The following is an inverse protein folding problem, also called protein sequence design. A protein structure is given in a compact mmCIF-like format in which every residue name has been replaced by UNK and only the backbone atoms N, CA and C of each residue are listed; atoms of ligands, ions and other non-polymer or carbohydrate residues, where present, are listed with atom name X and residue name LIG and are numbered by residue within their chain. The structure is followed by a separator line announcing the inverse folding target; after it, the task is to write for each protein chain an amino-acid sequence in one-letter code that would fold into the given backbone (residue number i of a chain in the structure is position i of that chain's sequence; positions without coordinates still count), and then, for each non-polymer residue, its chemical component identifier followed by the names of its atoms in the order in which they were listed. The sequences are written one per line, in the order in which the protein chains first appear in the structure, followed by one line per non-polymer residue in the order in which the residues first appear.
data_IF_664131036050
#
_entry.id   IF_664131036050
#
_cell.length_a   1.000
_cell.length_b   1.000
_cell.length_c   1.000
_cell.angle_alpha   90.00
_cell.angle_beta   90.00
_cell.angle_gamma   90.00
#
_symmetry.space_group_name_H-M   'P 1'
#
loop_
_entity.id
_entity.type
_entity.pdbx_description
1 polymer ?
#
# COMPACT_ATOMS: atom_id res chain seq x y z
N UNK A 1 10.25 16.17 -11.29
CA UNK A 1 8.61 16.06 -11.78
C UNK A 1 8.76 16.53 -13.65
N UNK A 2 9.30 17.43 -13.74
CA UNK A 2 9.50 17.80 -15.48
C UNK A 2 9.88 16.41 -16.21
N UNK A 3 10.77 15.96 -15.67
CA UNK A 3 10.93 14.63 -16.21
C UNK A 3 9.99 13.35 -16.31
N UNK A 4 9.40 13.14 -15.31
CA UNK A 4 8.50 12.07 -15.02
C UNK A 4 7.19 12.49 -16.05
N UNK A 5 6.76 13.86 -15.82
CA UNK A 5 5.78 14.21 -17.14
C UNK A 5 6.46 13.90 -18.42
N UNK A 6 7.43 13.45 -18.81
CA UNK A 6 7.93 13.43 -19.87
C UNK A 6 7.61 14.55 -21.33
N UNK A 7 7.80 14.37 -22.23
CA UNK A 7 7.80 15.74 -23.21
C UNK A 7 5.69 15.17 -23.94
N UNK A 8 4.89 14.55 -23.13
CA UNK A 8 3.62 14.66 -22.97
C UNK A 8 3.20 16.34 -23.13
N UNK A 9 1.84 16.27 -23.74
CA UNK A 9 1.17 17.36 -23.98
C UNK A 9 0.70 17.56 -22.33
N UNK A 10 1.17 18.78 -21.69
CA UNK A 10 0.95 18.88 -20.04
C UNK A 10 -0.92 18.52 -20.04
N UNK A 11 -1.54 19.32 -20.72
CA UNK A 11 -3.25 19.11 -20.68
C UNK A 11 -3.57 17.40 -20.58
N UNK A 12 -2.67 16.45 -21.32
CA UNK A 12 -2.76 15.31 -21.47
C UNK A 12 -2.65 14.33 -20.77
N UNK A 13 -1.31 15.15 -19.49
CA UNK A 13 -0.52 14.14 -19.01
C UNK A 13 -1.54 14.70 -17.22
N UNK A 14 -1.76 15.66 -17.17
CA UNK A 14 -3.27 16.37 -15.85
C UNK A 14 -3.92 15.43 -15.89
N UNK A 15 -4.97 15.29 -17.34
CA UNK A 15 -6.07 14.80 -17.22
C UNK A 15 -6.25 13.51 -16.85
N UNK A 16 -5.05 12.54 -17.04
CA UNK A 16 -4.52 11.04 -16.61
C UNK A 16 -4.30 11.26 -15.39
N UNK A 17 -4.00 11.99 -14.89
CA UNK A 17 -3.55 12.16 -13.01
C UNK A 17 -4.93 12.54 -12.88
N UNK A 18 -6.09 12.70 -13.33
CA UNK A 18 -7.25 13.59 -12.67
C UNK A 18 -7.30 15.04 -12.65
N UNK A 19 -6.20 15.80 -12.70
CA UNK A 19 -5.69 17.33 -12.44
C UNK A 19 -6.35 18.45 -13.45
N UNK A 20 -6.90 19.07 -12.39
CA UNK A 20 -6.88 20.62 -13.53
C UNK A 20 -4.73 20.92 -13.96
N UNK A 21 -5.63 21.23 -15.25
CA UNK A 21 -3.83 21.76 -16.13
C UNK A 21 -3.17 23.07 -15.57
N UNK A 22 -3.77 23.58 -15.11
CA UNK A 22 -3.41 25.22 -14.19
C UNK A 22 -2.24 24.72 -13.29
N UNK A 23 -2.99 23.53 -12.51
CA UNK A 23 -2.50 23.18 -11.28
C UNK A 23 -1.18 22.27 -11.71
N UNK A 24 -0.90 21.30 -12.20
CA UNK A 24 0.09 20.57 -13.51
C UNK A 24 1.06 21.43 -13.77
N UNK A 25 0.72 23.25 -13.87
CA UNK A 25 1.24 24.16 -14.47
C UNK A 25 2.09 24.34 -13.52
N UNK A 26 1.22 24.55 -11.99
CA UNK A 26 2.15 25.42 -10.84
C UNK A 26 3.33 24.13 -10.30
N UNK A 27 2.77 23.15 -10.41
CA UNK A 27 3.63 21.77 -10.05
C UNK A 27 5.14 21.78 -10.43
N UNK A 28 5.03 22.13 -12.20
CA UNK A 28 5.90 22.43 -12.99
C UNK A 28 6.76 23.53 -13.06
N UNK A 29 6.24 24.59 -12.63
CA UNK A 29 7.41 25.31 -12.62
C UNK A 29 7.67 25.50 -10.78
N UNK A 30 7.44 24.96 -10.05
CA UNK A 30 8.00 25.11 -9.12
C UNK A 30 6.85 26.11 -8.19
N UNK A 31 5.88 26.73 -8.67
CA UNK A 31 5.39 27.79 -7.52
C UNK A 31 4.20 27.16 -6.83
N UNK A 32 3.81 26.15 -6.50
CA UNK A 32 3.75 24.84 -5.59
C UNK A 32 3.86 23.15 -5.42
N UNK A 33 3.94 22.98 -4.53
CA UNK A 33 4.60 21.89 -4.13
C UNK A 33 2.96 20.99 -3.77
N UNK A 34 3.32 19.21 -5.22
CA UNK A 34 2.30 18.92 -4.53
C UNK A 34 1.92 18.32 -3.27
N UNK A 35 0.81 17.94 -2.69
CA UNK A 35 0.69 16.84 -1.21
C UNK A 35 1.47 15.24 -1.74
N UNK A 36 1.22 14.72 -0.90
CA UNK A 36 1.55 13.30 -1.08
C UNK A 36 0.38 12.66 -2.10
N UNK A 37 -0.59 12.56 -1.63
CA UNK A 37 -1.37 12.40 -2.48
C UNK A 37 -1.71 12.74 -3.96
N UNK A 38 -1.03 13.54 -4.25
CA UNK A 38 -0.92 13.86 -5.51
C UNK A 38 0.31 13.45 -5.72
N UNK A 39 1.57 13.29 -5.20
CA UNK A 39 2.72 12.79 -5.82
C UNK A 39 2.55 11.39 -6.01
N UNK A 40 2.04 10.53 -5.04
CA UNK A 40 1.74 9.09 -5.22
C UNK A 40 0.97 8.84 -6.94
N UNK A 41 -0.49 10.23 -7.36
CA UNK A 41 -0.66 10.00 -8.43
C UNK A 41 0.13 10.19 -9.61
N UNK A 42 0.87 11.10 -9.42
CA UNK A 42 1.64 11.40 -10.38
C UNK A 42 2.86 10.19 -10.82
N UNK A 43 3.34 9.30 -9.55
CA UNK A 43 4.29 8.48 -9.98
C UNK A 43 3.88 7.28 -10.48
N UNK A 44 2.57 6.98 -9.96
CA UNK A 44 1.63 6.08 -10.99
C UNK A 44 1.62 6.25 -12.36
N UNK A 45 0.74 7.31 -12.45
CA UNK A 45 0.41 7.80 -13.97
C UNK A 45 1.97 7.62 -14.75
N UNK A 46 3.45 8.42 -14.10
CA UNK A 46 4.43 8.53 -14.64
C UNK A 46 4.95 7.25 -14.93
N UNK A 47 4.91 6.50 -14.18
CA UNK A 47 5.37 4.86 -14.31
C UNK A 47 6.55 4.90 -13.40
N UNK A 48 7.11 6.07 -12.58
CA UNK A 48 8.37 6.07 -11.98
C UNK A 48 8.08 6.05 -10.61
N UNK A 49 9.08 5.76 -9.75
CA UNK A 49 8.97 5.62 -8.03
C UNK A 49 8.91 6.81 -7.52
N UNK A 50 8.20 6.53 -6.22
CA UNK A 50 7.45 8.32 -5.83
C UNK A 50 9.16 8.38 -4.80
N UNK A 51 9.67 7.72 -4.26
CA UNK A 51 10.60 8.33 -3.71
C UNK A 51 11.97 9.21 -4.45
N UNK A 52 12.18 8.79 -5.87
CA UNK A 52 12.51 9.45 -7.09
C UNK A 52 12.05 10.77 -7.30
N UNK A 53 10.90 10.36 -7.33
CA UNK A 53 9.57 11.56 -7.60
C UNK A 53 9.87 12.77 -6.79
N UNK A 54 9.95 12.47 -5.71
CA UNK A 54 9.43 13.57 -4.10
C UNK A 54 10.98 13.56 -3.56
N UNK A 55 11.66 13.13 -3.46
CA UNK A 55 12.95 13.35 -3.05
C UNK A 55 14.28 13.54 -3.77
N UNK A 56 14.06 12.89 -5.43
CA UNK A 56 15.08 12.88 -6.14
C UNK A 56 16.41 11.59 -6.06
N UNK A 57 16.54 10.67 -5.03
CA UNK A 57 17.00 9.84 -4.88
C UNK A 57 16.28 8.26 -5.52
N UNK A 58 17.13 7.35 -5.53
CA UNK A 58 16.90 6.16 -5.82
C UNK A 58 17.01 5.82 -7.37
N UNK A 59 16.03 4.99 -7.56
CA UNK A 59 15.80 4.41 -9.35
C UNK A 59 14.62 5.12 -9.74
N UNK A 60 15.05 5.70 -11.02
CA UNK A 60 13.75 6.45 -11.74
C UNK A 60 12.71 5.27 -12.36
N UNK A 61 13.79 3.99 -12.79
CA UNK A 61 12.82 2.99 -13.25
C UNK A 61 12.52 1.70 -12.01
N UNK A 62 11.17 1.59 -11.99
CA UNK A 62 10.89 0.67 -10.71
C UNK A 62 8.92 1.26 -10.62
N UNK A 63 8.48 0.89 -11.82
CA UNK A 63 7.10 1.35 -12.01
C UNK A 63 6.11 1.08 -10.88
N UNK A 64 5.93 1.16 -9.80
CA UNK A 64 4.73 1.03 -9.01
C UNK A 64 4.38 -0.25 -8.12
N UNK A 65 5.56 -0.74 -8.23
CA UNK A 65 5.61 -2.75 -7.66
C UNK A 65 6.31 -2.91 -6.98
N UNK A 66 7.56 -2.41 -7.08
CA UNK A 66 8.67 -2.36 -6.02
C UNK A 66 8.37 -0.72 -4.71
N UNK A 67 7.28 -0.09 -4.67
CA UNK A 67 7.00 0.94 -3.25
C UNK A 67 6.11 0.53 -2.84
N UNK A 68 6.70 -0.71 -2.02
CA UNK A 68 6.46 -1.24 -0.40
C UNK A 68 6.78 -0.78 0.72
N UNK A 69 6.61 -0.59 1.56
CA UNK A 69 7.42 0.07 2.63
C UNK A 69 8.72 -1.33 2.69
N UNK A 70 9.51 -0.75 3.04
CA UNK A 70 10.63 -1.74 2.82
C UNK A 70 10.10 -3.03 4.12
N UNK A 71 10.94 -4.31 4.44
CA UNK A 71 10.68 -4.97 6.32
C UNK A 71 11.55 -3.67 7.47
N UNK A 72 12.48 -2.76 6.92
CA UNK A 72 13.19 -1.97 7.65
C UNK A 72 12.04 -1.01 7.49
N UNK A 73 11.32 -0.07 7.18
CA UNK A 73 10.61 1.47 7.15
C UNK A 73 9.45 0.60 7.76
N UNK A 74 8.98 -0.21 7.45
CA UNK A 74 7.88 -1.10 8.34
C UNK A 74 8.01 -1.07 9.43
N UNK A 75 8.53 -1.38 10.19
CA UNK A 75 9.87 -1.47 11.50
C UNK A 75 10.22 -0.10 12.35
N UNK A 76 10.10 0.48 11.69
CA UNK A 76 10.40 2.32 11.71
C UNK A 76 8.70 2.70 12.35
N UNK A 77 8.02 2.52 11.48
CA UNK A 77 6.44 3.06 11.36
C UNK A 77 5.91 2.33 12.57
N UNK A 78 6.27 0.48 12.69
CA UNK A 78 5.57 0.44 14.13
C UNK A 78 6.08 0.64 15.30
N UNK A 79 7.35 1.09 15.30
CA UNK A 79 8.03 1.78 16.39
C UNK A 79 7.21 3.30 16.80
N UNK A 80 7.01 4.02 15.73
CA UNK A 80 6.69 5.47 15.93
C UNK A 80 5.40 4.98 16.51
N UNK A 81 4.25 3.91 15.93
CA UNK A 81 2.93 3.60 16.37
C UNK A 81 3.12 3.29 17.86
N UNK A 82 4.12 2.66 18.44
CA UNK A 82 4.29 2.53 20.17
C UNK A 82 4.47 3.48 20.63
N UNK A 83 5.25 4.20 20.09
CA UNK A 83 5.95 5.46 20.69
C UNK A 83 4.58 6.52 20.98
N UNK A 84 3.96 6.67 19.99
CA UNK A 84 3.13 7.61 19.61
C UNK A 84 1.79 7.07 20.61
N UNK A 85 1.47 5.75 20.98
CA UNK A 85 0.34 4.77 21.60
C UNK A 85 0.83 5.15 23.48
N UNK A 86 2.05 5.37 23.72
CA UNK A 86 3.07 5.96 25.12
C UNK A 86 2.88 7.32 25.60
N UNK A 87 2.19 8.19 24.26
CA UNK A 87 2.33 9.40 24.64
C UNK A 87 0.76 9.92 23.91
N UNK A 88 -0.10 9.81 24.68
CA UNK A 88 -1.58 9.70 23.88
C UNK A 88 -2.04 11.41 24.01
N UNK A 89 -1.28 12.04 24.73
CA UNK A 89 -1.39 13.47 24.77
C UNK A 89 -0.79 14.22 24.04
N UNK A 90 0.05 14.15 23.24
CA UNK A 90 1.25 14.58 22.51
C UNK A 90 0.11 14.73 21.17
N UNK A 91 0.09 16.22 20.52
CA UNK A 91 -0.19 16.26 19.32
C UNK A 91 0.43 15.40 18.06
N UNK A 92 -0.53 15.04 17.02
CA UNK A 92 0.34 13.72 16.21
C UNK A 92 1.51 14.19 15.42
N UNK A 93 1.59 15.67 15.21
CA UNK A 93 3.03 16.34 14.33
C UNK A 93 4.11 16.65 15.80
N UNK A 94 3.83 17.00 16.68
CA UNK A 94 4.49 16.85 17.74
C UNK A 94 5.52 15.55 18.12
N UNK A 95 4.64 14.83 18.37
CA UNK A 95 4.88 13.41 18.17
C UNK A 95 6.06 12.38 17.46
N UNK A 96 5.63 12.80 15.85
CA UNK A 96 6.37 12.65 14.53
C UNK A 96 7.53 13.34 14.71
N UNK A 97 7.91 14.65 15.07
CA UNK A 97 9.06 15.32 15.32
C UNK A 97 9.65 14.79 16.22
N UNK A 98 9.16 14.43 17.58
CA UNK A 98 9.93 14.38 18.56
C UNK A 98 10.69 12.43 18.66
N UNK A 99 9.76 12.20 17.81
CA UNK A 99 10.37 10.68 17.69
C UNK A 99 11.60 10.44 16.52
N UNK A 100 11.65 11.78 15.37
CA UNK A 100 12.77 11.65 14.25
C UNK A 100 13.61 11.96 14.94
N UNK A 101 14.10 13.24 15.85
CA UNK A 101 14.98 13.78 16.45
C UNK A 101 15.41 12.44 17.51
N UNK A 102 14.60 11.82 18.39
CA UNK A 102 15.43 10.99 19.16
C UNK A 102 15.16 9.46 18.36
N UNK A 103 14.92 8.66 17.18
CA UNK A 103 15.37 7.98 16.21
C UNK A 103 16.66 8.66 15.75
N UNK A 104 16.86 9.77 14.83
CA UNK A 104 18.40 10.21 14.44
C UNK A 104 19.46 10.05 15.52
N UNK A 105 19.39 10.25 16.88
CA UNK A 105 20.29 10.58 17.82
C UNK A 105 20.30 9.37 18.49
N UNK A 106 19.81 8.16 18.09
CA UNK A 106 20.25 6.79 18.83
C UNK A 106 19.56 6.42 20.16
N UNK A 107 18.73 7.15 20.78
CA UNK A 107 17.78 7.69 21.77
C UNK A 107 16.67 6.70 22.24
N UNK A 108 16.05 6.24 21.25
CA UNK A 108 15.39 4.73 21.38
C UNK A 108 15.78 3.93 21.85
N UNK A 109 14.96 2.79 22.98
CA UNK A 109 15.16 1.50 23.20
C UNK A 109 15.41 0.64 22.70
N UNK A 110 15.39 0.36 20.69
CA UNK A 110 15.72 -0.24 19.92
C UNK A 110 16.78 0.28 19.40
N UNK A 111 17.23 1.63 19.63
CA UNK A 111 18.48 2.08 18.65
C UNK A 111 17.70 2.38 17.28
N UNK A 112 18.89 2.15 16.16
CA UNK A 112 18.74 2.04 14.94
C UNK A 112 18.50 0.85 14.48
N UNK A 113 17.15 1.50 13.27
CA UNK A 113 16.51 -0.19 12.35
C UNK A 113 17.15 -0.53 11.30
N UNK A 114 18.13 -1.75 11.34
CA UNK A 114 19.00 -2.08 10.03
C UNK A 114 20.15 -0.82 9.37
N UNK A 115 19.57 -0.63 8.09
CA UNK A 115 20.32 0.03 7.58
C UNK A 115 19.68 1.70 7.18
N UNK A 116 18.61 1.99 8.38
CA UNK A 116 17.84 3.38 8.28
C UNK A 116 19.08 4.32 9.41
N UNK A 117 19.97 4.99 8.72
CA UNK A 117 20.26 5.54 10.04
C UNK A 117 19.90 6.98 10.54
N UNK A 118 19.23 7.94 9.33
CA UNK A 118 18.34 8.50 9.35
C UNK A 118 16.85 8.51 8.90
N UNK A 119 16.18 9.07 9.51
CA UNK A 119 14.68 9.31 9.20
C UNK A 119 14.14 11.00 8.82
N UNK A 120 13.36 11.52 8.61
CA UNK A 120 12.80 12.77 7.99
C UNK A 120 11.48 12.82 8.60
N UNK A 121 10.54 13.93 9.05
CA UNK A 121 9.28 13.85 9.17
C UNK A 121 8.47 13.41 8.18
N UNK A 122 9.13 13.80 6.85
CA UNK A 122 7.81 13.65 5.19
C UNK A 122 8.42 12.26 4.91
N UNK A 123 9.29 11.40 5.64
CA UNK A 123 10.09 9.89 4.98
C UNK A 123 8.45 8.99 6.20
N UNK A 124 8.53 9.55 7.86
CA UNK A 124 8.02 8.90 8.18
C UNK A 124 6.34 8.75 8.36
N UNK A 125 5.71 10.03 7.90
CA UNK A 125 4.66 10.20 7.29
C UNK A 125 4.45 9.83 6.27
N UNK A 126 5.17 9.98 4.87
CA UNK A 126 4.59 8.89 3.88
C UNK A 126 4.97 7.24 4.00
N UNK A 127 5.50 6.81 4.87
CA UNK A 127 5.89 5.41 4.66
C UNK A 127 4.17 4.92 5.99
N UNK A 128 4.36 5.51 6.68
CA UNK A 128 3.18 5.50 7.71
C UNK A 128 1.83 5.67 6.92
N UNK A 129 1.35 6.62 6.31
CA UNK A 129 0.57 6.27 4.95
C UNK A 129 0.69 5.24 3.83
N UNK A 130 1.44 5.05 3.76
CA UNK A 130 1.34 3.60 2.31
C UNK A 130 0.97 2.74 3.45
N UNK A 131 2.14 2.36 4.96
CA UNK A 131 1.77 1.34 5.44
C UNK A 131 -0.08 1.00 6.06
N UNK A 132 -0.60 2.31 6.12
CA UNK A 132 -2.23 2.33 6.51
C UNK A 132 -3.03 2.45 5.63
N UNK A 133 -2.73 2.67 4.00
CA UNK A 133 -3.44 2.89 2.79
C UNK A 133 -3.72 1.36 2.48
N UNK A 134 -2.36 0.63 2.55
CA UNK A 134 -2.32 -0.58 2.61
C UNK A 134 -2.97 -1.94 3.66
N UNK A 135 -2.67 -1.18 4.73
CA UNK A 135 -3.38 -2.21 5.80
C UNK A 135 -5.07 -1.70 5.89
N UNK A 136 -5.59 -0.73 5.18
CA UNK A 136 -7.31 -0.39 4.76
C UNK A 136 -7.09 -0.93 3.63
N UNK A 137 -6.62 -1.42 2.20
CA UNK A 137 -6.89 -2.19 1.59
C UNK A 137 -6.62 -3.46 1.32
N UNK A 138 -6.25 -3.60 2.47
CA UNK A 138 -6.28 -5.49 2.90
C UNK A 138 -7.35 -5.51 3.75
N UNK A 139 -7.64 -4.59 4.43
CA UNK A 139 -8.49 -5.21 5.03
C UNK A 139 -10.44 -4.70 4.10
N UNK A 140 -9.90 -4.02 2.98
CA UNK A 140 -10.78 -4.10 2.17
C UNK A 140 -10.93 -5.27 1.52
N UNK A 141 -12.02 -6.12 2.12
CA UNK A 141 -12.84 -6.97 1.18
C UNK A 141 -13.19 -7.05 -0.10
N UNK A 142 -12.44 -7.28 -0.93
CA UNK A 142 -12.72 -6.93 -2.08
C UNK A 142 -14.01 -8.00 -2.46
N UNK A 143 -15.20 -6.86 -2.46
CA UNK A 143 -16.40 -7.90 -3.11
C UNK A 143 -16.51 -8.96 -4.04
N UNK A 144 -15.76 -8.60 -5.23
CA UNK A 144 -16.10 -9.69 -6.45
C UNK A 144 -15.36 -10.67 -6.11
N UNK A 145 -13.71 -10.76 -5.20
CA UNK A 145 -13.23 -11.95 -4.73
C UNK A 145 -13.75 -12.98 -3.34
N UNK A 146 -14.61 -11.96 -2.49
CA UNK A 146 -15.19 -12.72 -1.59
C UNK A 146 -16.28 -13.50 -2.16
N UNK A 147 -17.28 -12.87 -3.32
CA UNK A 147 -18.38 -12.93 -3.62
C UNK A 147 -18.24 -14.86 -4.80
N UNK A 148 -16.88 -14.54 -5.63
CA UNK A 148 -16.78 -15.35 -6.21
C UNK A 148 -15.87 -16.69 -5.14
N UNK A 149 -15.32 -16.79 -4.10
CA UNK A 149 -14.98 -17.28 -3.09
C UNK A 149 -15.99 -18.11 -2.58
N UNK A 150 -17.56 -17.24 -2.28
CA UNK A 150 -18.65 -17.92 -1.78
C UNK A 150 -19.44 -18.85 -2.50
N UNK A 151 -19.36 -18.47 -4.23
CA UNK A 151 -20.18 -19.29 -4.96
C UNK A 151 -18.92 -20.22 -5.38
N UNK A 152 -18.32 -20.26 -4.99
CA UNK A 152 -17.26 -21.65 -5.60
C UNK A 152 -17.38 -22.89 -4.12
N UNK A 153 -17.59 -22.60 -2.86
CA UNK A 153 -17.92 -23.26 -1.93
C UNK A 153 -19.51 -23.92 -2.14
N UNK A 154 -20.34 -23.01 -1.92
CA UNK A 154 -21.59 -23.33 -2.71
C UNK A 154 -21.79 -24.34 -3.62
N UNK A 155 -21.21 -24.05 -4.90
CA UNK A 155 -21.06 -25.18 -5.81
C UNK A 155 -20.07 -26.53 -5.53
N UNK A 156 -19.16 -26.61 -4.49
CA UNK A 156 -18.63 -27.85 -3.88
C UNK A 156 -19.61 -28.55 -3.01
N UNK A 157 -20.40 -27.33 -2.06
CA UNK A 157 -21.44 -28.07 -1.67
C UNK A 157 -22.48 -28.69 -2.08
N UNK A 158 -23.18 -27.81 -3.18
CA UNK A 158 -24.33 -28.55 -3.42
C UNK A 158 -23.72 -29.73 -4.35
N UNK A 159 -22.49 -29.91 -5.46
CA UNK A 159 -22.41 -31.23 -6.02
C UNK A 159 -21.37 -32.01 -6.05
N UNK A 160 -21.23 -31.89 -3.95
CA UNK A 160 -21.18 -33.24 -3.22
C UNK A 160 -22.23 -33.88 -2.34
N UNK A 161 -22.85 -32.96 -1.94
CA UNK A 161 -24.02 -33.34 -1.24
C UNK A 161 -23.90 -33.05 -0.08
N UNK A 162 -23.04 -32.49 0.35
CA UNK A 162 -22.25 -32.34 1.90
C UNK A 162 -23.06 -31.60 2.28
N UNK A 163 -23.73 -31.13 3.77
CA UNK A 163 -23.60 -30.44 4.82
C UNK A 163 -22.98 -29.95 5.23
N UNK A 164 -22.38 -28.85 5.45
CA UNK A 164 -20.87 -28.14 6.12
C UNK A 164 -21.35 -27.17 7.28
N UNK A 165 -20.98 -27.31 8.65
CA UNK A 165 -20.93 -26.18 9.57
C UNK A 165 -20.60 -24.78 9.50
N UNK A 166 -21.18 -23.89 9.68
CA UNK A 166 -21.16 -22.50 9.73
C UNK A 166 -19.60 -22.39 9.34
N UNK A 167 -19.08 -22.49 10.94
CA UNK A 167 -17.40 -22.19 10.78
C UNK A 167 -16.17 -23.08 9.65
N UNK A 168 -16.98 -24.09 9.76
CA UNK A 168 -16.24 -25.13 8.62
C UNK A 168 -16.27 -24.22 6.88
N UNK A 169 -17.90 -24.05 7.02
CA UNK A 169 -17.50 -23.48 5.93
C UNK A 169 -16.82 -21.70 5.81
N UNK A 170 -17.07 -21.28 7.03
CA UNK A 170 -16.15 -19.85 6.78
C UNK A 170 -14.75 -19.97 6.36
N UNK A 171 -14.33 -20.87 7.11
CA UNK A 171 -12.53 -21.28 6.91
C UNK A 171 -12.65 -21.58 5.33
N UNK A 172 -13.25 -22.13 4.98
CA UNK A 172 -13.01 -22.70 3.51
C UNK A 172 -13.11 -21.60 2.40
N UNK A 173 -13.91 -20.92 2.90
CA UNK A 173 -14.19 -19.43 2.15
C UNK A 173 -13.06 -18.42 2.08
N UNK A 174 -12.21 -18.78 3.54
CA UNK A 174 -11.30 -17.82 3.81
C UNK A 174 -10.38 -18.35 2.96
N UNK A 175 -10.10 -19.44 2.90
CA UNK A 175 -8.98 -19.77 2.16
C UNK A 175 -9.18 -19.73 0.82
N UNK A 176 -10.01 -20.02 0.21
CA UNK A 176 -10.27 -19.88 -1.23
C UNK A 176 -9.66 -18.15 -1.79
N UNK A 177 -10.47 -17.39 -0.64
CA UNK A 177 -10.84 -15.48 -0.82
C UNK A 177 -9.09 -15.64 -0.66
N UNK A 178 -7.88 -15.92 -0.11
CA UNK A 178 -6.80 -15.45 0.37
C UNK A 178 -5.82 -16.70 -0.69
N UNK A 179 -5.89 -17.51 -1.66
CA UNK A 179 -5.75 -18.00 -2.92
C UNK A 179 -5.56 -17.30 -3.83
N UNK A 180 -6.99 -16.83 -4.26
CA UNK A 180 -7.72 -15.92 -5.33
C UNK A 180 -6.99 -14.74 -5.31
N UNK A 181 -6.90 -13.69 -4.07
CA UNK A 181 -6.45 -12.25 -3.56
C UNK A 181 -5.04 -12.20 -4.08
N UNK A 182 -3.75 -13.98 -3.78
CA UNK A 182 -2.34 -13.82 -3.91
C UNK A 182 -2.19 -13.99 -5.16
N UNK A 183 -2.63 -14.61 -5.58
CA UNK A 183 -2.42 -15.14 -7.37
C UNK A 183 -2.24 -14.04 -8.04
N UNK A 184 -1.22 -13.89 -8.48
CA UNK A 184 -1.12 -13.01 -9.80
C UNK A 184 -0.69 -13.61 -10.99
N UNK A 185 -3.04 -14.15 -11.32
CA UNK A 185 -3.18 -14.66 -12.47
C UNK A 185 -4.69 -15.01 -12.51
N UNK A 186 -5.74 -15.35 -13.44
CA UNK A 186 -6.98 -15.38 -13.01
C UNK A 186 -6.78 -17.10 -12.80
N UNK A 187 -7.16 -17.42 -11.65
CA UNK A 187 -7.20 -18.27 -11.06
C UNK A 187 -8.43 -18.98 -11.66
N UNK A 188 -8.29 -20.03 -12.39
CA UNK A 188 -9.48 -20.80 -12.99
C UNK A 188 -10.81 -21.42 -12.31
N UNK A 189 -11.59 -21.21 -12.07
CA UNK A 189 -12.69 -21.46 -10.92
C UNK A 189 -12.83 -23.33 -11.33
N UNK A 190 -12.65 -24.15 -12.14
CA UNK A 190 -13.23 -25.34 -12.35
C UNK A 190 -11.77 -25.83 -11.65
N UNK A 191 -10.37 -25.47 -11.84
CA UNK A 191 -9.39 -25.76 -11.99
C UNK A 191 -9.44 -26.11 -9.50
N UNK A 192 -10.23 -24.89 -8.93
CA UNK A 192 -10.17 -24.64 -7.59
C UNK A 192 -11.38 -25.58 -7.17
N UNK A 193 -12.73 -25.65 -8.09
CA UNK A 193 -13.51 -27.03 -7.51
C UNK A 193 -12.92 -28.55 -8.08
N UNK A 194 -12.25 -28.46 -8.50
CA UNK A 194 -11.44 -29.85 -8.26
C UNK A 194 -10.25 -30.08 -7.28
N UNK A 195 -10.23 -29.08 -7.23
CA UNK A 195 -8.66 -28.83 -6.41
C UNK A 195 -9.42 -29.05 -4.86
N UNK A 196 -11.01 -28.76 -4.52
CA UNK A 196 -11.33 -29.08 -3.04
C UNK A 196 -12.20 -30.84 -3.50
N UNK A 197 -12.25 -30.80 -4.62
CA UNK A 197 -12.86 -32.50 -4.58
C UNK A 197 -11.59 -33.44 -4.20
N UNK A 198 -10.32 -33.13 -4.27
CA UNK A 198 -9.75 -33.64 -4.70
C UNK A 198 -8.73 -33.79 -2.65
N UNK A 199 -9.17 -33.04 -1.98
CA UNK A 199 -8.82 -32.77 -0.30
C UNK A 199 -9.98 -33.05 0.32
N UNK A 200 -11.48 -33.64 0.17
CA UNK A 200 -12.48 -34.05 0.70
C UNK A 200 -12.49 -36.01 0.57
#
# INVERSE_FOLDING_TARGET
MKEAVGGVYISRFAKKCGFAEGMMRKYLSAESVPGADKLVRIAQVAGVSLSWLAMGEGSKEGGAGQDGVTPAQLAVVLEFERYAQRRPDAMARAAIKTFVEEYNAGLLEIGKIADIEQVTEDELILWRDIAWERRTTKASIEEGILRTSIEIVDEFLESSGQVMAAEKKARMIVAIYRLTATSEGVVDRPMLVNLLRSIS
#
